data_IF_337062623474
#
_entry.id   IF_337062623474
#
_cell.length_a   1.000
_cell.length_b   1.000
_cell.length_c   1.000
_cell.angle_alpha   90.00
_cell.angle_beta   90.00
_cell.angle_gamma   90.00
#
_symmetry.space_group_name_H-M   'P 1'
#
loop_
_entity.id
_entity.type
_entity.pdbx_description
1 polymer ?
#
# COMPACT_ATOMS: atom_id res chain seq x y z
N UNK A 1 7.66 7.04 7.35
CA UNK A 1 6.30 7.91 7.21
C UNK A 1 5.80 7.21 8.00
N UNK A 2 4.48 7.61 8.50
CA UNK A 2 3.41 6.86 9.31
C UNK A 2 2.42 7.63 8.91
N UNK A 3 1.06 6.81 7.86
CA UNK A 3 0.31 7.13 7.44
C UNK A 3 -1.11 6.75 8.08
N UNK A 4 -2.00 7.68 8.55
CA UNK A 4 -3.74 7.21 8.96
C UNK A 4 -4.31 7.19 8.01
N UNK A 5 -5.03 5.93 7.53
CA UNK A 5 -6.40 5.97 6.48
C UNK A 5 -7.31 5.89 6.89
N UNK A 6 -8.23 6.65 7.08
CA UNK A 6 -9.74 6.71 7.46
C UNK A 6 -10.74 6.48 6.82
N UNK A 7 -12.17 5.89 7.18
CA UNK A 7 -12.95 5.17 6.39
C UNK A 7 -13.69 5.85 4.89
N UNK A 8 -13.17 7.22 5.02
CA UNK A 8 -13.50 7.70 3.94
C UNK A 8 -12.03 7.75 2.76
N UNK A 9 -11.14 7.07 2.78
CA UNK A 9 -10.17 6.70 1.81
C UNK A 9 -9.24 7.85 2.14
N UNK A 10 -9.49 9.47 3.47
CA UNK A 10 -8.39 9.95 3.40
C UNK A 10 -7.31 8.97 3.94
N UNK A 11 -6.31 9.77 3.62
CA UNK A 11 -4.38 9.60 3.83
C UNK A 11 -4.19 10.74 4.73
N UNK A 12 -3.83 10.83 6.27
CA UNK A 12 -3.06 11.89 6.91
C UNK A 12 -1.77 11.18 6.78
N UNK A 13 -1.30 12.03 6.70
CA UNK A 13 0.37 11.74 6.56
C UNK A 13 0.69 12.69 8.09
N UNK A 14 1.26 11.85 9.52
CA UNK A 14 1.62 12.00 10.44
C UNK A 14 2.92 13.15 10.27
N UNK A 15 3.99 13.34 9.36
CA UNK A 15 4.67 13.86 9.49
C UNK A 15 5.29 15.13 8.90
N UNK A 16 3.80 15.48 7.99
CA UNK A 16 3.68 16.64 7.59
C UNK A 16 2.45 17.67 8.23
N UNK A 17 1.47 16.30 8.78
CA UNK A 17 0.37 16.89 9.80
C UNK A 17 -0.96 16.99 8.81
N UNK A 18 -0.61 16.54 7.34
CA UNK A 18 -2.06 16.92 6.24
C UNK A 18 -2.30 15.63 5.79
N UNK A 19 -2.99 16.07 5.03
CA UNK A 19 -4.10 15.03 4.21
C UNK A 19 -3.46 14.53 2.87
N UNK A 20 -3.13 13.80 2.67
CA UNK A 20 -1.98 13.36 0.84
C UNK A 20 -2.90 12.32 0.16
N UNK A 21 -3.07 12.68 -0.96
CA UNK A 21 -3.26 11.50 -1.71
C UNK A 21 -2.69 10.06 -1.94
N UNK A 22 -3.51 9.55 -3.05
CA UNK A 22 -3.02 7.92 -3.09
C UNK A 22 -1.89 8.15 -3.87
N UNK A 23 -1.94 8.80 -4.75
CA UNK A 23 -0.33 9.47 -5.86
C UNK A 23 0.43 10.00 -5.16
N UNK A 24 0.27 10.89 -4.33
CA UNK A 24 1.09 11.33 -3.61
C UNK A 24 2.05 10.45 -2.48
N UNK A 25 1.34 9.83 -2.23
CA UNK A 25 2.02 8.37 -1.37
C UNK A 25 3.35 7.90 -2.28
N UNK A 26 2.65 7.04 -3.42
CA UNK A 26 3.24 6.40 -4.47
C UNK A 26 4.37 6.86 -5.14
N UNK A 27 4.66 8.49 -4.69
CA UNK A 27 5.55 9.52 -5.62
C UNK A 27 6.32 9.12 -4.25
N UNK A 28 6.49 9.63 -2.84
CA UNK A 28 6.94 9.38 -1.59
C UNK A 28 7.35 7.93 -1.66
N UNK A 29 7.03 7.40 -2.17
CA UNK A 29 7.94 5.51 -2.23
C UNK A 29 8.43 5.87 -3.05
N UNK A 30 8.38 6.27 -3.99
CA UNK A 30 9.28 6.04 -5.29
C UNK A 30 10.38 6.89 -5.10
N UNK A 31 10.58 7.72 -4.21
CA UNK A 31 11.78 8.73 -3.80
C UNK A 31 12.60 7.89 -2.81
N UNK A 32 12.08 7.10 -2.32
CA UNK A 32 12.72 5.85 -1.40
C UNK A 32 12.40 6.14 -0.31
N UNK A 33 10.59 6.88 0.14
CA UNK A 33 10.15 6.76 1.53
C UNK A 33 9.90 5.44 2.67
N UNK A 34 10.29 4.98 3.21
CA UNK A 34 9.81 3.72 3.74
C UNK A 34 8.12 4.25 4.66
N UNK A 35 7.04 3.35 4.21
CA UNK A 35 5.96 3.55 4.32
C UNK A 35 5.29 2.95 5.53
N UNK A 36 4.50 2.96 6.61
CA UNK A 36 3.93 2.32 7.29
C UNK A 36 2.47 3.01 7.31
N UNK A 37 1.08 2.29 6.71
CA UNK A 37 0.27 2.69 7.16
C UNK A 37 -0.76 1.94 8.09
N UNK A 38 -1.29 2.95 8.75
CA UNK A 38 -2.82 2.38 9.63
C UNK A 38 -3.77 2.91 9.67
N UNK A 39 -5.02 2.09 10.00
CA UNK A 39 -6.06 2.30 10.13
C UNK A 39 -6.25 3.47 11.35
N UNK A 40 -7.10 4.47 10.73
CA UNK A 40 -6.85 5.75 11.59
C UNK A 40 -7.97 5.43 13.23
N UNK A 41 -8.76 4.43 13.34
CA UNK A 41 -10.11 4.20 14.07
C UNK A 41 -9.26 2.98 15.02
N UNK A 42 -8.70 1.42 14.23
CA UNK A 42 -8.55 0.62 15.18
C UNK A 42 -6.66 -0.18 15.42
N UNK A 43 -6.25 1.24 14.06
CA UNK A 43 -5.00 1.00 14.62
C UNK A 43 -3.94 -0.18 13.83
N UNK A 44 -4.87 -0.97 13.06
CA UNK A 44 -5.11 -1.77 11.95
C UNK A 44 -3.69 -1.44 11.04
N UNK A 45 -2.63 -2.72 11.06
CA UNK A 45 -1.71 -2.16 9.37
C UNK A 45 -2.40 -2.73 8.56
N UNK A 46 -2.73 -1.55 7.53
CA UNK A 46 -2.91 -1.79 6.34
C UNK A 46 -2.16 -1.38 5.04
N UNK A 47 -0.45 -1.32 5.82
CA UNK A 47 0.80 -1.09 4.78
C UNK A 47 0.41 -2.34 3.32
N UNK A 48 0.12 -3.66 3.88
CA UNK A 48 0.68 -4.15 2.84
C UNK A 48 -0.96 -4.50 1.57
N UNK A 49 -2.10 -3.69 1.43
CA UNK A 49 -3.30 -3.63 1.02
C UNK A 49 -2.88 -2.43 0.50
N UNK A 50 -2.49 -1.30 1.22
CA UNK A 50 -2.27 -0.31 0.49
C UNK A 50 -1.71 -0.24 -0.58
N UNK A 51 -0.64 -0.86 -0.20
CA UNK A 51 0.86 -0.48 -1.25
C UNK A 51 0.31 -1.80 -2.18
N UNK A 52 -0.44 -2.92 -2.04
CA UNK A 52 -1.14 -3.49 -3.08
C UNK A 52 -2.08 -2.97 -4.29
N UNK A 53 -3.11 -2.25 -3.27
CA UNK A 53 -3.88 -1.12 -4.57
C UNK A 53 -3.33 -0.07 -4.76
N UNK A 54 -2.03 0.63 -4.82
CA UNK A 54 -1.38 1.36 -5.04
C UNK A 54 -0.86 1.08 -6.57
N UNK A 55 -0.07 -0.22 -6.50
CA UNK A 55 0.46 -1.47 -7.25
C UNK A 55 -0.36 -1.40 -8.90
N UNK A 56 -2.09 -1.84 -8.68
CA UNK A 56 -2.74 -2.77 -9.34
C UNK A 56 -3.82 -1.52 -9.76
N UNK A 57 -3.70 -0.29 -9.11
CA UNK A 57 -3.76 1.42 -9.86
C UNK A 57 -3.33 1.83 -10.58
N UNK A 58 -2.01 1.53 -10.69
CA UNK A 58 -0.94 2.23 -11.16
C UNK A 58 -0.91 1.97 -12.68
N UNK A 59 -1.94 2.41 -13.77
CA UNK A 59 -1.67 2.66 -15.37
C UNK A 59 -0.28 2.05 -15.76
N UNK A 60 -0.37 1.21 -15.64
CA UNK A 60 1.56 0.25 -15.95
C UNK A 60 1.96 -0.79 -15.27
N UNK A 61 1.93 -0.44 -14.13
CA UNK A 61 2.78 -1.68 -12.86
C UNK A 61 2.44 -2.55 -13.35
N UNK A 62 0.80 -3.27 -12.98
CA UNK A 62 0.34 -4.26 -13.69
C UNK A 62 1.05 -5.15 -14.55
N UNK A 63 1.27 -4.48 -15.71
CA UNK A 63 1.78 -5.14 -16.71
C UNK A 63 3.25 -5.46 -17.02
N UNK A 64 4.35 -4.64 -15.93
CA UNK A 64 5.44 -5.20 -15.54
C UNK A 64 5.57 -6.32 -15.01
N UNK A 65 4.03 -7.12 -14.24
CA UNK A 65 4.08 -7.97 -13.39
C UNK A 65 4.48 -9.40 -14.29
N UNK A 66 5.11 -10.24 -14.28
CA UNK A 66 5.51 -11.42 -15.06
C UNK A 66 3.90 -12.25 -15.04
N UNK A 67 3.48 -12.99 -16.09
CA UNK A 67 2.24 -13.67 -16.00
C UNK A 67 2.56 -14.98 -14.81
N UNK A 68 3.85 -15.68 -14.77
CA UNK A 68 4.43 -16.35 -14.32
C UNK A 68 3.80 -16.72 -12.28
N UNK A 69 4.58 -14.57 -12.36
CA UNK A 69 4.62 -14.60 -10.48
C UNK A 69 2.92 -14.84 -10.27
N UNK A 70 2.16 -13.74 -11.18
CA UNK A 70 0.95 -13.86 -10.95
C UNK A 70 0.40 -14.91 -10.51
N UNK A 71 0.27 -15.95 -11.26
CA UNK A 71 -0.35 -17.49 -11.01
C UNK A 71 0.35 -17.87 -9.54
N UNK A 72 1.42 -17.58 -9.27
CA UNK A 72 2.22 -18.04 -8.06
C UNK A 72 1.94 -17.26 -7.37
N UNK A 73 1.13 -16.08 -6.92
CA UNK A 73 0.94 -15.41 -6.07
C UNK A 73 -0.83 -16.19 -5.64
N UNK A 74 -1.34 -16.26 -6.73
CA UNK A 74 -2.48 -17.02 -6.47
C UNK A 74 -2.25 -18.60 -6.06
N UNK A 75 -1.44 -19.49 -6.70
CA UNK A 75 -1.26 -20.51 -5.53
C UNK A 75 -1.00 -20.47 -4.35
N UNK A 76 -0.26 -19.42 -3.57
CA UNK A 76 0.08 -19.08 -2.40
C UNK A 76 -1.21 -19.37 -1.96
N UNK A 77 -1.73 -20.31 -0.93
CA UNK A 77 -2.39 -20.54 0.26
C UNK A 77 -1.87 -19.74 1.69
N UNK A 78 -2.84 -18.93 2.48
CA UNK A 78 -2.13 -18.17 3.49
C UNK A 78 -1.12 -18.98 4.37
N UNK A 79 -0.95 -20.02 4.00
CA UNK A 79 -0.20 -20.73 5.07
C UNK A 79 1.72 -20.27 4.78
N UNK A 80 2.04 -19.33 4.07
CA UNK A 80 3.19 -19.38 3.51
C UNK A 80 3.92 -17.97 4.83
N UNK A 81 3.25 -17.78 5.02
CA UNK A 81 3.36 -15.81 5.77
C UNK A 81 3.17 -15.41 7.01
N UNK A 82 3.28 -16.91 7.84
CA UNK A 82 3.23 -16.98 9.39
C UNK A 82 3.95 -17.57 9.96
N UNK A 83 5.89 -17.09 9.08
CA UNK A 83 7.08 -17.03 9.79
C UNK A 83 7.50 -15.74 10.31
#
# INVERSE_FOLDING_TARGET
MIVKKYSNRRLYDTSESRYITQEELAERIREGADVYVVDAKSGKDLTQATLTQIIIESRGAAKLLPVPLLVQLIRMKDEALAE
#
